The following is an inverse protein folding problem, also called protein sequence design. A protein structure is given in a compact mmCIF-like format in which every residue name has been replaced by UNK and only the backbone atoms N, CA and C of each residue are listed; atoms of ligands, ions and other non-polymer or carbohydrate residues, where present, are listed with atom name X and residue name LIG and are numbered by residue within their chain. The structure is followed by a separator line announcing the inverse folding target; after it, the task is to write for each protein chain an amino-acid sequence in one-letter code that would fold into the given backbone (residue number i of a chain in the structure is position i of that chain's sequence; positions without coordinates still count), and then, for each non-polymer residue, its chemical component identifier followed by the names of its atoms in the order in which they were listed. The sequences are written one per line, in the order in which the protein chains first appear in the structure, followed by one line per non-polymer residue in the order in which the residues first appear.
data_IF_991345231069
#
_entry.id   IF_991345231069
#
_cell.length_a   1.000
_cell.length_b   1.000
_cell.length_c   1.000
_cell.angle_alpha   90.00
_cell.angle_beta   90.00
_cell.angle_gamma   90.00
#
_symmetry.space_group_name_H-M   'P 1'
#
loop_
_entity.id
_entity.type
_entity.pdbx_description
1 polymer ?
#
# COMPACT_ATOMS: atom_id res chain seq x y z
N UNK A 1 -18.92 10.30 -18.29
CA UNK A 1 -17.36 10.46 -18.19
C UNK A 1 -17.04 10.40 -16.73
N UNK A 2 -16.55 9.26 -16.33
CA UNK A 2 -15.70 8.75 -14.59
C UNK A 2 -14.57 9.69 -14.88
N UNK A 3 -14.42 10.70 -13.77
CA UNK A 3 -13.30 11.54 -13.33
C UNK A 3 -12.58 10.26 -13.14
N UNK A 4 -10.92 10.05 -13.71
CA UNK A 4 -10.34 9.42 -12.95
C UNK A 4 -10.06 10.49 -11.23
N UNK A 5 -10.56 10.09 -10.69
CA UNK A 5 -9.94 10.92 -8.98
C UNK A 5 -8.63 10.47 -9.01
N UNK A 6 -7.82 11.07 -9.16
CA UNK A 6 -5.85 11.41 -8.36
C UNK A 6 -6.25 10.17 -7.59
N UNK A 7 -6.23 8.69 -8.20
CA UNK A 7 -5.65 7.27 -7.64
C UNK A 7 -3.87 7.49 -7.71
N UNK A 8 -3.49 7.95 -7.17
CA UNK A 8 -1.98 8.10 -6.95
C UNK A 8 -1.74 6.82 -7.06
N UNK A 9 -1.95 5.89 -8.69
CA UNK A 9 -1.45 4.67 -9.23
C UNK A 9 -0.62 4.08 -7.95
N UNK A 10 -1.64 3.53 -7.67
CA UNK A 10 -0.93 2.75 -5.99
C UNK A 10 -0.32 1.35 -6.98
N UNK A 11 1.49 1.72 -6.86
CA UNK A 11 2.19 0.79 -7.89
C UNK A 11 2.00 -0.47 -7.86
N UNK A 12 2.10 -1.11 -8.85
CA UNK A 12 1.93 -2.75 -9.09
C UNK A 12 2.51 -3.40 -7.49
N UNK A 13 3.52 -2.51 -7.32
CA UNK A 13 4.34 -3.26 -6.04
C UNK A 13 3.78 -2.90 -5.13
N UNK A 14 3.15 -1.57 -4.61
CA UNK A 14 2.59 -1.33 -3.65
C UNK A 14 0.85 -2.09 -3.13
N UNK A 15 0.48 -2.77 -3.87
CA UNK A 15 -0.87 -3.12 -4.14
C UNK A 15 -0.37 -4.56 -3.26
N UNK A 16 0.51 -5.52 -4.01
CA UNK A 16 1.54 -6.90 -3.74
C UNK A 16 1.88 -6.57 -2.51
N UNK A 17 2.56 -5.42 -1.80
CA UNK A 17 2.68 -5.63 -0.55
C UNK A 17 1.36 -5.15 0.30
N UNK A 18 0.61 -4.80 0.06
CA UNK A 18 -0.30 -4.60 1.01
C UNK A 18 -1.36 -6.18 1.06
N UNK A 19 -1.17 -6.86 0.01
CA UNK A 19 -2.13 -8.47 0.00
C UNK A 19 -1.24 -9.06 0.33
N UNK A 20 0.26 -9.01 0.45
CA UNK A 20 1.21 -9.99 1.64
C UNK A 20 0.43 -9.93 3.14
N UNK A 21 0.70 -8.46 3.33
CA UNK A 21 0.32 -8.32 4.42
C UNK A 21 -1.03 -8.49 5.16
N UNK A 22 -2.12 -8.67 4.27
CA UNK A 22 -3.36 -9.05 4.10
C UNK A 22 -3.44 -10.46 4.73
N UNK A 23 -2.49 -11.57 3.50
CA UNK A 23 -2.34 -12.98 3.72
C UNK A 23 -1.28 -13.28 4.95
N UNK A 24 -0.90 -12.64 5.69
CA UNK A 24 -0.27 -12.82 7.06
C UNK A 24 -0.87 -12.32 8.16
N UNK A 25 -1.70 -11.51 7.78
CA UNK A 25 -2.84 -11.01 8.87
C UNK A 25 -1.98 -10.08 9.81
N UNK A 26 -1.40 -9.12 9.12
CA UNK A 26 -0.65 -7.88 10.38
C UNK A 26 -1.73 -7.20 11.02
N UNK A 27 -1.60 -6.50 11.62
CA UNK A 27 -1.91 -5.49 12.19
C UNK A 27 -2.18 -4.48 11.53
N UNK A 28 -2.89 -3.21 11.59
CA UNK A 28 -3.80 -2.04 10.91
C UNK A 28 -2.31 -1.37 11.30
N UNK A 29 -1.93 -1.22 12.66
CA UNK A 29 -0.58 -0.26 12.89
C UNK A 29 0.92 -1.22 12.00
N UNK A 30 1.08 -1.99 12.38
CA UNK A 30 1.85 -2.82 11.19
C UNK A 30 1.90 -1.84 10.17
N UNK A 31 0.58 -2.46 9.39
CA UNK A 31 0.31 -2.32 8.19
C UNK A 31 0.85 -0.67 7.40
N UNK A 32 0.27 0.23 8.31
CA UNK A 32 0.55 1.37 8.00
C UNK A 32 2.55 1.87 8.35
N UNK A 33 2.80 1.43 9.36
CA UNK A 33 4.33 1.68 9.36
C UNK A 33 5.40 1.10 8.35
N UNK A 34 5.17 -0.20 7.83
CA UNK A 34 5.28 -0.70 7.05
C UNK A 34 5.50 0.12 5.78
N UNK A 35 4.23 0.89 4.91
CA UNK A 35 3.90 1.30 3.99
C UNK A 35 4.76 2.81 4.16
N UNK A 36 4.71 3.58 5.25
CA UNK A 36 5.50 4.52 5.95
C UNK A 36 7.66 4.25 5.84
N UNK A 37 7.93 3.03 6.41
CA UNK A 37 9.31 2.93 5.75
C UNK A 37 9.70 2.75 4.25
N UNK A 38 8.67 1.88 3.33
CA UNK A 38 8.60 1.57 2.30
C UNK A 38 9.35 2.83 1.58
N UNK A 39 7.89 3.56 1.81
CA UNK A 39 7.88 5.09 1.18
C UNK A 39 9.05 5.95 1.73
N UNK A 40 9.91 6.05 2.87
CA UNK A 40 11.11 6.98 2.94
C UNK A 40 12.45 6.18 2.31
N UNK A 41 12.11 4.84 1.88
CA UNK A 41 13.20 3.98 1.28
C UNK A 41 13.49 4.83 -0.26
N UNK A 42 12.49 4.76 -0.75
CA UNK A 42 12.10 5.20 -2.41
C UNK A 42 12.47 6.63 -2.62
#
# INVERSE_FOLDING_TARGET
MRHPTLDASVSPLRQRLIDDMNMRRFSRETQRNYLRDIGRLA
#
